data_IF_996268024723
#
_entry.id   IF_996268024723
#
_cell.length_a   1.000
_cell.length_b   1.000
_cell.length_c   1.000
_cell.angle_alpha   90.00
_cell.angle_beta   90.00
_cell.angle_gamma   90.00
#
_symmetry.space_group_name_H-M   'P 1'
#
loop_
_entity.id
_entity.type
_entity.pdbx_description
1 polymer ?
#
# COMPACT_ATOMS: atom_id res chain seq x y z
N UNK A 1 -27.82 -0.60 -14.73
CA UNK A 1 -27.05 0.94 -14.21
C UNK A 1 -26.36 0.01 -12.95
N UNK A 2 -25.29 -0.13 -13.03
CA UNK A 2 -24.55 -0.54 -12.19
C UNK A 2 -24.62 -0.08 -10.20
N UNK A 3 -25.13 -0.50 -9.24
CA UNK A 3 -25.57 -0.29 -8.40
C UNK A 3 -23.94 0.07 -6.87
N UNK A 4 -23.43 1.05 -7.79
CA UNK A 4 -21.93 1.71 -6.95
C UNK A 4 -22.36 2.24 -6.02
N UNK A 5 -23.63 2.68 -5.26
CA UNK A 5 -23.35 3.47 -4.28
C UNK A 5 -24.08 2.47 -3.13
N UNK A 6 -23.09 2.92 -2.26
CA UNK A 6 -23.91 2.21 -0.59
C UNK A 6 -23.22 3.50 0.57
N UNK A 7 -24.18 3.35 1.26
CA UNK A 7 -23.86 4.58 2.39
C UNK A 7 -23.13 4.22 3.18
N UNK A 8 -21.94 5.33 3.42
CA UNK A 8 -20.81 4.96 3.98
C UNK A 8 -21.25 4.68 5.55
N UNK A 9 -20.06 4.53 5.90
CA UNK A 9 -19.99 3.96 7.91
C UNK A 9 -19.44 5.06 8.68
N UNK A 10 -18.12 5.70 7.91
CA UNK A 10 -17.66 6.78 8.89
C UNK A 10 -18.12 8.12 8.66
N UNK A 11 -18.72 8.66 9.20
CA UNK A 11 -18.55 9.92 9.34
C UNK A 11 -19.51 10.41 9.95
N UNK A 12 -19.63 11.91 10.60
CA UNK A 12 -20.73 12.58 11.40
C UNK A 12 -21.23 13.60 10.95
N UNK A 13 -22.43 13.84 11.56
CA UNK A 13 -22.73 15.17 11.10
C UNK A 13 -22.89 16.19 11.76
N UNK A 14 -22.91 17.56 11.29
CA UNK A 14 -21.59 19.08 11.04
C UNK A 14 -22.80 19.61 10.47
N UNK A 15 -23.64 20.45 11.40
CA UNK A 15 -24.97 21.13 10.96
C UNK A 15 -25.19 20.38 9.53
N UNK A 16 -25.26 21.49 8.80
CA UNK A 16 -25.77 21.38 7.17
C UNK A 16 -24.63 20.51 6.54
N UNK A 17 -23.74 20.22 7.27
CA UNK A 17 -22.83 19.33 6.33
C UNK A 17 -22.32 17.67 6.93
N UNK A 18 -21.74 17.38 6.47
CA UNK A 18 -21.16 15.92 7.00
C UNK A 18 -19.91 15.75 6.95
N UNK A 19 -19.16 15.42 8.66
CA UNK A 19 -18.05 15.71 8.25
C UNK A 19 -17.04 13.70 7.73
N UNK A 20 -16.29 13.35 7.04
CA UNK A 20 -16.18 12.16 6.26
C UNK A 20 -14.84 11.61 7.41
N UNK A 21 -14.90 10.89 7.91
CA UNK A 21 -14.01 10.47 8.83
C UNK A 21 -13.09 8.87 8.14
N UNK A 22 -12.97 9.03 6.90
CA UNK A 22 -12.83 7.61 6.42
C UNK A 22 -10.82 8.07 5.74
N UNK A 23 -10.41 9.06 6.07
CA UNK A 23 -9.00 9.24 5.85
C UNK A 23 -9.00 10.20 6.52
N UNK A 24 -7.47 10.90 6.68
CA UNK A 24 -7.16 12.37 7.45
C UNK A 24 -7.14 13.73 6.94
N UNK A 25 -7.92 13.44 5.58
CA UNK A 25 -8.27 14.49 4.86
C UNK A 25 -9.40 14.91 5.48
N UNK A 26 -10.13 14.26 6.54
CA UNK A 26 -11.10 14.65 7.40
C UNK A 26 -12.50 15.51 7.00
N UNK A 27 -12.51 15.41 5.17
CA UNK A 27 -13.74 16.37 4.52
C UNK A 27 -14.68 17.04 5.39
N UNK A 28 -14.96 18.33 5.13
CA UNK A 28 -16.18 18.59 5.21
C UNK A 28 -17.29 19.16 4.54
N UNK A 29 -18.48 18.06 3.98
CA UNK A 29 -18.93 17.68 2.96
C UNK A 29 -20.35 18.72 3.00
N UNK A 30 -20.37 19.58 2.13
CA UNK A 30 -22.11 19.77 2.55
C UNK A 30 -22.82 19.28 1.01
N UNK A 31 -23.87 19.11 1.20
CA UNK A 31 -24.64 18.73 0.22
C UNK A 31 -25.15 18.68 -0.64
N UNK A 32 -25.25 18.34 -1.43
CA UNK A 32 -24.79 17.82 -3.11
C UNK A 32 -23.34 17.86 -3.25
N UNK A 33 -22.43 17.83 -2.59
CA UNK A 33 -20.94 18.07 -2.58
C UNK A 33 -20.24 16.83 -2.19
N UNK A 34 -19.21 16.72 -3.16
CA UNK A 34 -18.06 15.51 -2.88
C UNK A 34 -17.12 16.23 -1.65
N UNK A 35 -16.65 14.78 -1.52
CA UNK A 35 -15.10 14.97 -0.66
C UNK A 35 -13.86 15.31 -1.72
N UNK A 36 -13.11 15.21 -0.96
CA UNK A 36 -11.19 15.29 -2.24
C UNK A 36 -11.87 14.41 -2.50
N UNK A 37 -11.75 12.76 -2.45
CA UNK A 37 -11.32 12.02 -3.23
C UNK A 37 -12.23 11.85 -4.65
N UNK A 38 -13.53 12.28 -4.51
CA UNK A 38 -14.42 12.51 -5.46
C UNK A 38 -15.44 11.41 -5.01
N UNK A 39 -14.90 10.24 -3.92
CA UNK A 39 -15.33 9.10 -4.16
C UNK A 39 -16.50 9.11 -2.80
N UNK A 40 -17.27 10.39 -2.17
CA UNK A 40 -17.69 10.33 -1.05
C UNK A 40 -18.41 11.77 -1.15
N UNK A 41 -19.80 11.43 -1.38
CA UNK A 41 -21.15 12.43 -2.04
C UNK A 41 -21.99 12.50 -0.50
N UNK A 42 -21.78 14.02 0.03
CA UNK A 42 -23.41 14.14 0.76
C UNK A 42 -24.63 14.34 0.09
N UNK A 43 -25.35 13.03 0.30
CA UNK A 43 -27.10 13.11 -0.52
C UNK A 43 -28.11 13.52 0.67
N UNK A 44 -28.69 14.80 0.44
CA UNK A 44 -29.82 14.71 1.79
C UNK A 44 -29.62 14.55 3.14
N UNK A 45 -28.29 15.10 3.15
CA UNK A 45 -27.48 14.44 5.33
C UNK A 45 -27.42 12.95 5.30
N UNK A 46 -26.94 12.80 4.11
CA UNK A 46 -25.94 11.12 4.53
C UNK A 46 -24.97 11.33 3.72
N UNK A 47 -23.90 10.31 4.04
CA UNK A 47 -22.52 9.86 3.68
C UNK A 47 -22.49 8.91 2.40
N UNK A 48 -22.51 8.91 1.02
CA UNK A 48 -22.25 7.98 0.38
C UNK A 48 -21.05 7.71 -0.28
N UNK A 49 -20.31 6.45 -0.53
CA UNK A 49 -19.55 5.74 -1.24
C UNK A 49 -20.14 5.80 -2.24
N UNK A 50 -19.49 6.00 -3.39
CA UNK A 50 -19.68 6.42 -4.93
C UNK A 50 -19.22 4.78 -5.89
N UNK A 51 -18.03 4.72 -5.67
CA UNK A 51 -17.14 3.59 -6.29
C UNK A 51 -17.29 2.03 -5.31
N UNK A 52 -18.74 1.79 -4.82
CA UNK A 52 -18.44 0.18 -4.17
C UNK A 52 -18.53 -0.25 -5.18
N UNK A 53 -18.34 -1.76 -5.52
CA UNK A 53 -18.29 -2.95 -5.83
C UNK A 53 -17.36 -2.06 -7.74
N UNK A 54 -17.03 -1.11 -7.67
CA UNK A 54 -16.28 -0.27 -9.06
C UNK A 54 -15.11 -0.65 -9.12
N UNK A 55 -14.73 -2.48 -9.85
CA UNK A 55 -13.30 -2.21 -9.88
C UNK A 55 -12.93 -1.36 -11.64
N UNK A 56 -11.83 -0.65 -11.50
CA UNK A 56 -11.12 -0.15 -12.57
C UNK A 56 -10.02 -1.02 -13.45
N UNK A 57 -9.51 -2.36 -12.57
CA UNK A 57 -8.21 -2.96 -12.75
C UNK A 57 -8.69 -4.34 -11.68
N UNK A 58 -8.08 -5.57 -12.76
CA UNK A 58 -8.29 -6.94 -12.17
C UNK A 58 -7.26 -7.67 -12.63
N UNK A 59 -6.61 -8.31 -11.73
CA UNK A 59 -5.43 -8.94 -12.33
C UNK A 59 -4.72 -10.35 -11.36
N UNK A 60 -3.99 -11.22 -12.12
CA UNK A 60 -3.41 -11.86 -11.20
C UNK A 60 -2.37 -11.41 -10.92
N UNK A 61 -1.30 -11.50 -9.76
CA UNK A 61 -0.19 -10.83 -9.88
C UNK A 61 0.55 -11.80 -9.00
N UNK A 62 2.02 -11.86 -8.92
CA UNK A 62 3.14 -12.22 -8.06
C UNK A 62 2.70 -11.13 -6.93
N UNK A 63 2.95 -12.21 -5.27
CA UNK A 63 2.71 -11.14 -4.27
C UNK A 63 3.52 -10.25 -4.36
N UNK A 64 5.33 -10.33 -4.56
CA UNK A 64 6.00 -9.72 -4.70
C UNK A 64 5.91 -8.52 -5.60
N UNK A 65 4.92 -8.48 -6.39
CA UNK A 65 4.42 -6.89 -7.15
C UNK A 65 3.76 -6.30 -5.91
N UNK A 66 3.23 -6.96 -5.22
CA UNK A 66 2.78 -6.00 -3.82
C UNK A 66 3.37 -5.27 -3.01
N UNK A 67 4.58 -4.73 -3.20
CA UNK A 67 6.17 -5.58 -2.32
C UNK A 67 5.76 -5.69 -1.06
N UNK A 68 5.63 -7.22 -1.24
CA UNK A 68 5.24 -7.97 -0.29
C UNK A 68 5.94 -9.45 -0.10
N UNK A 69 7.48 -9.26 0.13
CA UNK A 69 8.34 -10.27 -0.22
C UNK A 69 8.56 -11.22 1.54
N UNK A 70 8.03 -11.09 2.53
CA UNK A 70 7.68 -11.93 3.85
C UNK A 70 6.55 -12.33 4.00
N UNK A 71 5.45 -12.03 2.85
CA UNK A 71 4.14 -12.15 3.05
C UNK A 71 3.69 -14.23 2.21
N UNK A 72 3.76 -14.78 2.55
CA UNK A 72 3.39 -15.96 1.36
C UNK A 72 4.50 -15.65 0.29
N UNK A 73 5.53 -16.25 0.09
CA UNK A 73 6.53 -15.36 -0.99
C UNK A 73 6.56 -16.72 -2.23
N UNK A 74 6.84 -16.05 -3.42
CA UNK A 74 6.24 -17.03 -4.01
C UNK A 74 4.59 -17.37 -5.07
N UNK A 75 3.58 -16.57 -3.73
CA UNK A 75 2.27 -17.00 -4.25
C UNK A 75 1.73 -16.20 -4.78
N UNK A 76 0.36 -16.30 -5.67
CA UNK A 76 -0.55 -15.27 -6.31
C UNK A 76 -1.14 -14.99 -5.66
N UNK A 77 -1.60 -13.53 -5.89
CA UNK A 77 -2.61 -12.26 -5.30
C UNK A 77 -3.63 -11.93 -6.04
N UNK A 78 -4.92 -12.09 -5.90
CA UNK A 78 -6.08 -11.26 -7.01
C UNK A 78 -5.47 -9.92 -6.23
N UNK A 79 -5.03 -8.89 -7.54
CA UNK A 79 -4.91 -7.43 -7.22
C UNK A 79 -6.32 -7.09 -8.06
N UNK A 80 -7.02 -5.78 -6.97
CA UNK A 80 -8.50 -5.36 -7.41
C UNK A 80 -7.99 -4.22 -7.29
N UNK A 81 -8.39 -2.86 -7.95
CA UNK A 81 -8.33 -1.53 -8.22
C UNK A 81 -9.46 -0.69 -8.61
N UNK A 82 -10.03 -0.04 -8.02
CA UNK A 82 -11.10 1.25 -8.10
C UNK A 82 -10.52 2.41 -8.72
N UNK A 83 -11.59 3.66 -8.46
CA UNK A 83 -11.17 5.02 -9.05
C UNK A 83 -11.20 5.86 -7.20
N UNK A 84 -10.50 6.90 -7.65
CA UNK A 84 -10.28 8.11 -6.47
C UNK A 84 -8.78 7.50 -5.71
N UNK A 85 -8.73 8.81 -5.32
CA UNK A 85 -7.61 8.70 -3.91
C UNK A 85 -7.55 9.74 -3.71
N UNK A 86 -7.10 9.52 -1.94
CA UNK A 86 -6.60 10.89 -1.39
C UNK A 86 -5.82 11.76 -1.18
N UNK A 87 -4.81 11.12 -2.25
CA UNK A 87 -3.84 11.96 -2.47
C UNK A 87 -3.72 12.77 -3.72
N UNK A 88 -2.92 13.60 -4.36
CA UNK A 88 -2.51 13.99 -5.69
C UNK A 88 -0.87 14.11 -6.34
N UNK A 89 -0.79 12.75 -6.29
CA UNK A 89 0.84 12.86 -6.22
C UNK A 89 1.38 13.10 -7.75
N UNK A 90 2.49 13.92 -7.70
CA UNK A 90 2.65 14.80 -9.11
C UNK A 90 3.38 13.51 -9.42
N UNK A 91 3.94 12.47 -8.88
CA UNK A 91 4.55 11.54 -9.77
C UNK A 91 4.11 9.66 -10.28
N UNK A 92 1.88 10.09 -9.69
CA UNK A 92 1.43 8.68 -9.51
C UNK A 92 1.74 7.91 -11.24
N UNK A 93 1.91 6.75 -10.98
CA UNK A 93 1.83 5.59 -12.24
C UNK A 93 0.38 5.59 -12.20
N UNK A 94 -0.54 5.28 -11.22
CA UNK A 94 -2.00 5.19 -11.79
C UNK A 94 -2.75 6.68 -11.59
N UNK A 95 -2.60 7.53 -12.06
CA UNK A 95 -2.61 8.92 -12.16
C UNK A 95 -4.43 8.99 -12.97
N UNK A 96 -4.50 8.19 -14.14
CA UNK A 96 -5.75 7.71 -15.10
C UNK A 96 -6.88 7.01 -14.26
N UNK A 97 -6.89 6.67 -12.69
CA UNK A 97 -8.13 5.65 -11.99
C UNK A 97 -7.73 6.47 -10.53
N UNK A 98 -6.44 6.77 -10.07
CA UNK A 98 -6.51 7.88 -8.93
C UNK A 98 -7.00 8.98 -8.91
N UNK A 99 -6.56 9.21 -9.58
CA UNK A 99 -7.41 10.69 -10.17
C UNK A 99 -8.25 11.57 -11.17
N UNK A 100 -9.01 10.17 -11.42
CA UNK A 100 -10.46 10.37 -12.57
C UNK A 100 -11.36 10.63 -11.68
N UNK A 101 -12.71 11.01 -12.57
CA UNK A 101 -14.25 10.92 -11.94
C UNK A 101 -14.64 9.79 -12.65
N UNK A 102 -15.25 9.12 -11.87
CA UNK A 102 -15.82 7.76 -11.84
C UNK A 102 -16.67 7.34 -13.37
N UNK A 103 -16.82 8.41 -13.64
CA UNK A 103 -18.12 8.29 -14.84
C UNK A 103 -16.68 8.40 -16.25
N UNK A 104 -15.50 8.87 -15.84
CA UNK A 104 -14.39 8.68 -16.80
C UNK A 104 -14.03 7.33 -17.10
N UNK A 105 -14.17 6.30 -16.45
CA UNK A 105 -12.87 5.33 -16.57
C UNK A 105 -13.92 4.07 -16.41
N UNK A 106 -13.66 3.16 -17.27
CA UNK A 106 -14.09 1.81 -17.80
C UNK A 106 -14.02 0.71 -16.49
N UNK A 107 -15.15 1.04 -15.75
CA UNK A 107 -15.63 0.01 -15.08
C UNK A 107 -16.32 -1.45 -14.78
N UNK A 108 -15.45 -2.37 -14.37
CA UNK A 108 -16.44 -3.84 -14.02
C UNK A 108 -17.17 -3.43 -12.44
N UNK A 109 -18.49 -4.09 -12.67
CA UNK A 109 -18.78 -4.78 -10.62
C UNK A 109 -18.15 -5.48 -10.47
N UNK A 110 -17.30 -5.85 -9.21
CA UNK A 110 -17.03 -7.02 -9.00
C UNK A 110 -17.54 -6.70 -7.59
N UNK A 111 -18.77 -7.87 -7.33
CA UNK A 111 -19.20 -7.73 -5.55
C UNK A 111 -17.76 -8.74 -4.69
N UNK A 112 -18.20 -8.41 -3.16
CA UNK A 112 -17.55 -9.44 -2.52
C UNK A 112 -17.05 -10.23 -2.76
N UNK A 113 -18.59 -11.44 -3.19
CA UNK A 113 -18.54 -12.87 -3.37
C UNK A 113 -18.00 -13.32 -4.90
N UNK A 114 -17.65 -12.02 -5.75
CA UNK A 114 -17.26 -12.22 -6.91
C UNK A 114 -15.55 -12.23 -7.01
N UNK A 115 -15.56 -12.11 -6.09
CA UNK A 115 -13.63 -11.31 -5.50
C UNK A 115 -13.54 -12.36 -4.83
N UNK A 116 -14.07 -13.46 -4.05
CA UNK A 116 -13.83 -14.42 -3.48
C UNK A 116 -13.70 -15.54 -4.52
N UNK A 117 -14.79 -15.72 -5.63
CA UNK A 117 -15.14 -16.59 -6.17
C UNK A 117 -13.66 -16.95 -7.27
N UNK A 118 -13.41 -15.47 -8.06
CA UNK A 118 -12.61 -15.17 -8.86
C UNK A 118 -10.78 -15.72 -7.99
N UNK A 119 -10.54 -15.21 -6.67
CA UNK A 119 -9.35 -15.86 -6.16
C UNK A 119 -9.38 -17.38 -5.69
N UNK A 120 -10.44 -18.13 -5.86
CA UNK A 120 -10.54 -19.11 -5.64
C UNK A 120 -10.09 -19.85 -7.11
N UNK A 121 -10.82 -19.41 -8.07
CA UNK A 121 -11.05 -19.61 -9.59
C UNK A 121 -9.20 -19.78 -9.81
N UNK A 122 -8.92 -19.08 -9.55
CA UNK A 122 -7.01 -18.74 -9.92
C UNK A 122 -6.06 -18.81 -9.30
N UNK A 123 -6.59 -19.75 -7.86
CA UNK A 123 -6.08 -20.45 -6.62
C UNK A 123 -4.90 -19.15 -6.32
N UNK A 124 -5.45 -18.05 -6.29
CA UNK A 124 -4.60 -16.87 -5.11
C UNK A 124 -4.77 -17.72 -3.41
N UNK A 125 -3.63 -17.66 -3.38
CA UNK A 125 -3.17 -16.98 -1.57
C UNK A 125 -4.23 -15.86 -0.64
N UNK A 126 -4.24 -14.96 -1.76
CA UNK A 126 -4.77 -13.47 -1.34
C UNK A 126 -5.37 -12.78 -2.29
N UNK A 127 -6.22 -11.49 -1.39
CA UNK A 127 -6.85 -10.45 -2.09
C UNK A 127 -6.18 -9.21 -1.99
N UNK A 128 -5.85 -8.12 -3.00
CA UNK A 128 -5.06 -7.19 -2.88
C UNK A 128 -6.00 -6.66 -2.75
N UNK A 129 -6.14 -5.43 -2.41
CA UNK A 129 -7.08 -3.35 -2.78
C UNK A 129 -5.69 -2.87 -3.16
N UNK A 130 -5.46 -2.76 -4.02
CA UNK A 130 -4.20 -1.82 -4.37
C UNK A 130 -4.56 -1.14 -5.81
N UNK A 131 -3.23 -0.45 -6.92
CA UNK A 131 -3.27 0.42 -7.68
C UNK A 131 -3.94 1.84 -7.34
N UNK A 132 -4.70 2.30 -6.81
CA UNK A 132 -5.17 3.21 -6.46
C UNK A 132 -5.20 3.42 -4.66
N UNK A 133 -5.83 4.27 -3.68
CA UNK A 133 -6.05 3.94 -2.15
C UNK A 133 -6.97 3.18 -1.89
N UNK A 134 -7.02 1.65 -1.22
CA UNK A 134 -8.00 1.24 -1.03
C UNK A 134 -8.88 1.68 0.29
N UNK A 135 -8.34 3.10 0.94
CA UNK A 135 -9.39 3.49 1.89
C UNK A 135 -9.96 4.30 1.64
N UNK A 136 -10.31 4.72 0.44
CA UNK A 136 -11.42 5.28 -0.54
C UNK A 136 -12.54 4.28 -1.18
N UNK A 137 -12.14 3.26 -0.57
CA UNK A 137 -13.43 2.03 -0.84
C UNK A 137 -13.48 0.80 0.55
N UNK A 138 -13.46 1.70 1.46
CA UNK A 138 -13.53 1.06 3.09
C UNK A 138 -14.73 0.20 2.71
N UNK A 139 -15.85 0.73 2.38
CA UNK A 139 -16.99 -0.24 2.56
C UNK A 139 -16.63 -1.86 2.12
N UNK A 140 -16.70 -1.61 0.84
CA UNK A 140 -16.10 -2.90 0.07
C UNK A 140 -15.45 -4.04 0.51
N UNK A 141 -14.28 -3.13 0.88
CA UNK A 141 -12.93 -3.93 1.43
C UNK A 141 -13.03 -4.45 2.49
N UNK A 142 -14.31 -4.15 3.50
CA UNK A 142 -14.40 -4.73 4.63
C UNK A 142 -15.47 -5.87 4.08
N UNK A 143 -16.24 -5.34 3.58
CA UNK A 143 -17.37 -6.76 3.09
C UNK A 143 -16.40 -8.02 2.60
N UNK A 144 -15.22 -7.39 1.86
CA UNK A 144 -15.01 -8.63 0.69
C UNK A 144 -13.83 -9.12 1.79
N UNK A 145 -13.08 -8.70 2.45
CA UNK A 145 -12.17 -9.02 3.77
C UNK A 145 -12.96 -10.12 4.08
N UNK A 146 -14.23 -9.86 5.04
CA UNK A 146 -14.79 -10.92 6.20
C UNK A 146 -15.36 -12.12 5.15
N UNK A 147 -15.60 -12.10 3.97
CA UNK A 147 -16.03 -12.96 3.17
C UNK A 147 -14.45 -14.02 2.75
N UNK A 148 -13.67 -12.85 2.43
CA UNK A 148 -11.93 -13.69 2.08
C UNK A 148 -11.79 -14.20 3.41
N UNK A 149 -11.75 -14.26 4.74
CA UNK A 149 -11.61 -14.73 5.97
C UNK A 149 -12.29 -15.77 6.35
N UNK A 150 -13.79 -15.52 5.57
CA UNK A 150 -14.14 -16.99 5.86
C UNK A 150 -14.29 -17.89 4.75
N UNK A 151 -13.54 -18.00 3.64
CA UNK A 151 -12.70 -18.50 2.90
C UNK A 151 -11.56 -18.91 2.72
N UNK A 152 -10.84 -18.58 3.83
CA UNK A 152 -9.44 -19.20 4.25
C UNK A 152 -8.19 -18.54 2.97
N UNK A 153 -8.76 -17.22 2.25
CA UNK A 153 -8.28 -16.38 1.89
C UNK A 153 -7.91 -15.10 2.55
N UNK A 154 -6.41 -14.68 2.44
CA UNK A 154 -5.68 -13.65 3.28
C UNK A 154 -6.59 -12.34 2.14
N UNK A 155 -6.13 -10.89 3.19
CA UNK A 155 -6.72 -9.76 2.89
C UNK A 155 -5.30 -8.89 2.85
N UNK A 156 -4.97 -8.03 1.77
CA UNK A 156 -3.99 -7.70 1.84
C UNK A 156 -3.91 -5.72 1.05
N UNK A 157 -3.60 -4.94 1.94
CA UNK A 157 -3.36 -3.47 1.76
C UNK A 157 -2.41 -3.32 0.58
N UNK A 158 -2.45 -2.31 -0.24
CA UNK A 158 -0.90 -1.90 -0.57
C UNK A 158 -1.80 0.12 -0.86
N UNK A 159 -0.95 0.81 0.37
CA UNK A 159 -1.68 1.96 1.03
C UNK A 159 -0.45 2.95 0.71
N UNK A 160 -1.62 4.31 0.55
CA UNK A 160 -0.27 5.48 1.23
C UNK A 160 -0.55 5.40 2.53
N UNK A 161 -1.36 5.05 3.46
CA UNK A 161 -1.19 4.91 4.83
C UNK A 161 -1.88 5.54 5.47
N UNK A 162 -2.53 6.95 4.54
CA UNK A 162 -3.60 7.68 5.17
C UNK A 162 -4.76 8.04 5.48
N UNK A 163 -4.82 6.42 5.48
CA UNK A 163 -6.39 6.19 6.65
C UNK A 163 -6.36 6.70 8.31
N UNK A 164 -7.91 6.89 8.42
CA UNK A 164 -7.64 7.58 10.09
C UNK A 164 -7.64 6.17 11.12
N UNK A 165 -7.73 6.15 11.80
CA UNK A 165 -7.49 5.45 13.38
C UNK A 165 -8.88 4.74 13.35
N UNK A 166 -10.24 5.28 13.33
CA UNK A 166 -11.64 5.03 13.11
C UNK A 166 -11.24 4.03 12.09
N UNK A 167 -10.92 3.69 10.70
CA UNK A 167 -10.74 3.13 9.91
C UNK A 167 -9.91 1.89 9.91
N UNK A 168 -8.90 2.35 10.17
CA UNK A 168 -8.04 1.11 10.52
C UNK A 168 -8.75 0.05 11.56
N UNK A 169 -9.76 0.97 12.97
CA UNK A 169 -9.94 0.18 13.25
C UNK A 169 -11.28 -1.30 13.38
N UNK A 170 -11.73 -0.56 12.07
CA UNK A 170 -12.88 -1.09 11.37
C UNK A 170 -11.94 -2.06 10.43
N UNK A 171 -11.38 -2.04 9.54
CA UNK A 171 -10.58 -2.75 8.46
C UNK A 171 -9.31 -3.75 9.29
N UNK A 172 -9.26 -3.32 10.31
CA UNK A 172 -8.05 -4.23 10.52
C UNK A 172 -8.13 -5.39 11.58
N UNK A 173 -9.22 -6.20 11.85
CA UNK A 173 -9.34 -7.55 12.26
C UNK A 173 -9.48 -8.39 10.81
N UNK A 174 -9.33 -7.87 9.88
CA UNK A 174 -9.57 -8.63 8.71
C UNK A 174 -8.44 -8.34 7.67
N UNK A 175 -7.42 -7.67 8.27
CA UNK A 175 -6.44 -7.16 7.16
C UNK A 175 -5.16 -8.06 7.13
N UNK A 176 -4.30 -8.84 6.76
CA UNK A 176 -3.56 -9.83 7.08
C UNK A 176 -2.26 -9.46 6.49
N UNK A 177 -2.56 -8.46 5.85
CA UNK A 177 -1.23 -7.59 5.82
C UNK A 177 -1.37 -6.30 4.64
N UNK A 178 -0.36 -5.52 5.07
CA UNK A 178 0.07 -4.36 4.82
C UNK A 178 1.14 -3.73 3.81
N UNK A 179 1.17 -3.32 2.62
CA UNK A 179 2.61 -2.53 1.68
C UNK A 179 2.00 -0.89 2.00
N UNK A 180 3.02 -0.46 3.08
CA UNK A 180 2.71 0.75 2.89
C UNK A 180 4.08 1.82 2.35
N UNK A 181 2.92 2.88 1.07
CA UNK A 181 4.08 3.63 0.52
C UNK A 181 4.64 4.84 1.55
N UNK A 182 5.55 4.82 2.41
CA UNK A 182 6.28 5.93 2.92
C UNK A 182 6.73 6.52 1.88
N UNK A 183 6.57 7.52 1.63
CA UNK A 183 6.73 8.44 -0.22
C UNK A 183 7.56 9.15 0.21
N UNK A 184 7.99 9.80 1.74
CA UNK A 184 9.29 10.34 1.78
C UNK A 184 9.40 10.67 3.11
N UNK A 185 10.10 11.71 4.13
CA UNK A 185 10.37 11.81 5.39
C UNK A 185 10.56 13.37 5.52
N UNK A 186 9.79 13.68 4.89
CA UNK A 186 9.35 15.63 5.16
C UNK A 186 7.88 15.97 4.91
N UNK A 187 7.15 17.18 5.93
CA UNK A 187 6.22 17.73 5.18
C UNK A 187 6.20 18.74 3.99
N UNK A 188 7.54 18.98 3.64
CA UNK A 188 7.64 19.88 2.32
C UNK A 188 7.34 18.74 1.10
N UNK A 189 7.95 17.53 1.14
CA UNK A 189 7.62 16.62 0.41
C UNK A 189 6.06 15.92 0.35
N UNK A 190 5.49 16.11 1.32
CA UNK A 190 4.18 15.45 1.16
C UNK A 190 3.01 16.53 0.74
N UNK A 191 3.53 17.73 0.96
CA UNK A 191 2.86 19.09 0.87
C UNK A 191 2.69 19.24 -0.94
N UNK A 192 3.93 19.51 -1.01
CA UNK A 192 4.34 19.61 -2.53
C UNK A 192 4.13 18.11 -3.76
N UNK A 193 4.64 17.63 -3.59
CA UNK A 193 3.95 16.28 -4.25
C UNK A 193 3.14 14.99 -4.05
N UNK A 194 2.59 15.12 -2.85
CA UNK A 194 1.54 14.57 -2.66
C UNK A 194 0.02 14.94 -2.02
N UNK A 195 0.12 16.42 -2.26
CA UNK A 195 -1.44 17.35 -1.24
C UNK A 195 -1.32 16.89 -0.24
N UNK A 196 -0.72 16.69 0.57
CA UNK A 196 -1.13 15.40 2.06
C UNK A 196 -0.15 16.07 3.03
N UNK A 197 -0.70 15.52 4.31
CA UNK A 197 0.61 15.64 5.50
C UNK A 197 1.28 14.45 5.49
N UNK A 198 2.76 14.51 6.57
CA UNK A 198 3.71 13.15 6.34
C UNK A 198 3.16 12.40 7.60
N UNK A 199 2.88 13.04 8.76
CA UNK A 199 2.70 12.81 10.30
C UNK A 199 1.52 11.80 10.55
N UNK A 200 0.32 11.99 10.19
CA UNK A 200 -0.58 10.74 9.67
C UNK A 200 -0.28 9.03 9.00
N UNK A 201 0.59 9.21 8.14
CA UNK A 201 1.27 8.01 7.62
C UNK A 201 2.10 7.80 8.78
N UNK A 202 2.73 8.39 9.34
CA UNK A 202 3.85 8.31 10.25
C UNK A 202 3.43 7.37 11.25
N UNK A 203 2.39 7.96 11.83
CA UNK A 203 1.34 7.27 13.10
C UNK A 203 0.41 5.88 12.71
N UNK A 204 -0.02 6.03 11.55
CA UNK A 204 -0.74 4.66 10.78
C UNK A 204 0.55 3.70 10.19
N UNK A 205 1.83 3.63 10.47
CA UNK A 205 3.12 2.82 10.16
C UNK A 205 2.94 2.07 11.78
N UNK A 206 2.87 3.15 12.57
CA UNK A 206 3.38 2.65 13.45
C UNK A 206 1.81 1.75 14.15
N UNK A 207 0.79 2.18 13.92
CA UNK A 207 -0.21 1.56 14.63
C UNK A 207 -0.43 0.25 13.67
N UNK A 208 -0.48 0.14 12.51
CA UNK A 208 -0.33 -1.04 11.92
C UNK A 208 0.62 -1.97 12.06
N UNK A 209 1.86 -1.95 12.85
CA UNK A 209 2.56 -2.55 13.01
C UNK A 209 2.49 -3.11 14.51
N UNK A 210 1.83 -2.07 15.46
CA UNK A 210 0.88 -2.46 16.74
C UNK A 210 -0.15 -3.36 16.78
N UNK A 211 -0.78 -3.17 15.66
CA UNK A 211 -1.91 -4.38 15.44
C UNK A 211 -1.78 -5.49 14.91
N UNK A 212 -0.30 -5.69 14.71
CA UNK A 212 0.29 -7.31 13.94
C UNK A 212 -0.17 -7.47 12.80
N UNK A 213 -0.69 -6.42 12.18
CA UNK A 213 -0.28 -6.86 10.95
C UNK A 213 1.00 -7.03 10.01
N UNK A 214 0.81 -7.94 9.16
CA UNK A 214 2.36 -8.15 8.54
C UNK A 214 2.30 -6.45 7.46
N UNK A 215 3.56 -6.14 8.44
CA UNK A 215 3.62 -4.50 7.36
C UNK A 215 5.53 -4.91 6.70
N UNK A 216 5.47 -4.11 5.35
CA UNK A 216 6.54 -3.87 4.43
C UNK A 216 6.41 -2.59 4.02
N UNK A 217 7.12 -2.27 4.24
CA UNK A 217 7.66 -0.30 3.83
C UNK A 217 8.40 -0.24 2.46
N UNK A 218 7.11 0.81 1.63
CA UNK A 218 8.31 1.07 0.06
C UNK A 218 8.00 2.76 0.08
N UNK A 219 9.48 2.57 -0.27
CA UNK A 219 10.18 4.03 -0.36
C UNK A 219 10.39 4.14 -1.62
N UNK A 220 9.55 4.95 -2.30
CA UNK A 220 9.72 5.21 -3.94
C UNK A 220 11.11 6.79 -4.10
N UNK A 221 12.21 6.29 -4.33
CA UNK A 221 13.11 7.41 -4.41
C UNK A 221 13.28 7.98 -5.34
N UNK A 222 12.68 9.13 -5.43
CA UNK A 222 12.68 10.72 -6.27
C UNK A 222 14.20 11.24 -6.77
N UNK A 223 14.75 11.54 -7.78
CA UNK A 223 15.59 12.81 -7.60
C UNK A 223 15.69 13.72 -7.42
N UNK A 224 16.68 14.05 -6.37
CA UNK A 224 16.33 15.74 -6.03
C UNK A 224 15.20 16.45 -5.33
N UNK A 225 14.40 15.34 -4.48
CA UNK A 225 13.44 15.04 -3.95
C UNK A 225 13.16 14.22 -2.43
N UNK A 226 13.92 13.16 -2.65
CA UNK A 226 13.64 12.24 -1.05
C UNK A 226 15.03 11.69 -1.37
N UNK A 227 15.96 11.48 -2.04
CA UNK A 227 17.08 11.01 -2.65
C UNK A 227 18.14 11.26 -1.73
N UNK A 228 18.33 12.36 -1.22
CA UNK A 228 19.50 12.81 -0.40
C UNK A 228 19.91 12.08 0.67
N UNK A 229 21.15 12.13 1.19
CA UNK A 229 21.57 10.67 1.99
C UNK A 229 20.61 10.92 3.75
N UNK A 230 20.85 12.26 3.63
CA UNK A 230 19.51 12.49 5.30
C UNK A 230 18.69 12.64 5.21
N UNK A 231 18.20 12.56 3.80
CA UNK A 231 16.30 12.18 3.58
C UNK A 231 16.18 10.45 4.12
N UNK A 232 17.30 9.62 3.53
CA UNK A 232 17.42 8.20 3.77
C UNK A 232 17.55 7.98 4.83
N UNK A 233 18.60 8.55 5.13
CA UNK A 233 18.87 8.25 7.09
C UNK A 233 17.63 8.66 8.30
N UNK A 234 16.99 10.15 7.79
CA UNK A 234 15.74 10.09 8.90
C UNK A 234 14.82 8.98 8.43
N UNK A 235 14.86 8.81 7.18
CA UNK A 235 13.13 7.81 7.07
C UNK A 235 13.92 6.36 7.59
N UNK A 236 15.14 5.92 7.36
CA UNK A 236 15.66 4.79 8.01
C UNK A 236 15.64 4.41 10.29
N UNK A 237 16.14 5.82 10.61
CA UNK A 237 16.16 6.31 11.51
C UNK A 237 14.25 5.80 12.21
N UNK A 238 14.00 6.62 11.40
CA UNK A 238 12.22 6.27 11.99
C UNK A 238 11.62 4.80 11.74
N UNK A 239 12.26 3.95 11.07
CA UNK A 239 12.12 2.59 10.68
C UNK A 239 12.55 2.10 12.04
N UNK A 240 13.66 2.60 12.52
CA UNK A 240 14.89 1.61 12.91
C UNK A 240 13.90 1.79 14.78
N UNK A 241 13.90 3.16 15.15
CA UNK A 241 13.53 3.67 16.37
C UNK A 241 12.34 3.67 17.05
N UNK A 242 11.19 3.89 15.32
CA UNK A 242 9.97 4.18 16.29
C UNK A 242 8.65 2.98 15.21
N UNK A 243 9.70 2.05 14.91
CA UNK A 243 8.72 1.14 14.05
C UNK A 243 9.29 -0.48 14.11
N UNK A 244 10.39 -0.67 13.56
CA UNK A 244 11.24 -2.04 14.03
C UNK A 244 12.26 -2.39 12.91
N UNK A 245 13.33 -2.73 13.42
CA UNK A 245 14.35 -3.43 12.65
C UNK A 245 13.89 -4.80 11.50
N UNK A 246 13.02 -4.83 12.04
CA UNK A 246 12.11 -6.42 11.72
C UNK A 246 11.17 -6.39 10.27
N UNK A 247 11.02 -4.85 9.90
CA UNK A 247 10.00 -4.61 9.17
C UNK A 247 11.10 -4.55 7.78
N UNK A 248 10.48 -5.18 6.76
CA UNK A 248 11.11 -5.04 5.63
C UNK A 248 10.51 -3.49 4.73
N UNK A 249 11.94 -3.43 4.61
CA UNK A 249 12.47 -2.14 4.13
C UNK A 249 12.12 -1.95 2.27
N UNK A 250 11.69 -1.90 1.39
CA UNK A 250 11.75 -1.83 -0.17
C UNK A 250 12.08 -0.33 -0.37
N UNK A 251 13.48 0.11 -0.98
CA UNK A 251 13.85 1.26 -2.03
C UNK A 251 13.85 0.95 -3.23
N UNK A 252 12.48 1.63 -3.92
CA UNK A 252 12.28 1.34 -5.29
C UNK A 252 12.53 2.57 -6.33
N UNK A 253 12.65 2.18 -7.56
CA UNK A 253 13.44 2.91 -8.59
C UNK A 253 12.23 3.86 -8.65
N UNK A 254 12.16 5.06 -9.37
CA UNK A 254 11.07 5.67 -9.76
C UNK A 254 11.75 5.72 -11.71
N UNK A 255 10.76 6.14 -12.25
CA UNK A 255 10.60 6.67 -13.23
C UNK A 255 9.85 7.19 -14.25
N UNK A 256 10.29 8.38 -14.63
CA UNK A 256 9.32 9.62 -15.27
C UNK A 256 7.85 9.51 -15.88
N UNK A 257 7.05 10.12 -14.81
CA UNK A 257 5.91 9.75 -15.20
C UNK A 257 5.14 11.09 -14.75
N UNK A 258 3.51 10.99 -15.21
CA UNK A 258 2.33 11.97 -15.48
C UNK A 258 3.18 13.85 -14.86
N UNK A 259 3.12 14.32 -14.12
CA UNK A 259 3.76 15.40 -13.74
C UNK A 259 5.21 15.46 -13.37
N UNK A 260 5.57 14.39 -13.08
CA UNK A 260 7.20 14.48 -13.37
C UNK A 260 7.77 13.75 -13.91
N UNK A 261 7.57 14.02 -15.20
CA UNK A 261 8.32 13.44 -17.08
C UNK A 261 9.55 13.88 -17.14
N UNK A 262 9.93 15.12 -16.52
CA UNK A 262 11.24 15.70 -16.30
C UNK A 262 12.05 15.32 -15.22
N UNK A 263 11.96 14.88 -14.59
CA UNK A 263 12.68 14.15 -13.42
C UNK A 263 13.73 13.19 -14.10
N UNK A 264 14.81 13.05 -13.87
CA UNK A 264 15.52 11.40 -14.73
C UNK A 264 15.27 10.52 -13.51
N UNK A 265 15.29 9.02 -14.45
CA UNK A 265 14.81 7.97 -13.56
C UNK A 265 15.72 7.71 -11.93
N UNK A 266 15.93 7.50 -10.91
CA UNK A 266 17.17 7.14 -10.06
C UNK A 266 17.69 6.64 -10.42
N UNK A 267 19.40 6.82 -10.46
CA UNK A 267 20.08 5.88 -10.70
C UNK A 267 20.45 4.77 -9.96
N UNK A 268 20.91 3.65 -10.25
CA UNK A 268 21.01 2.28 -9.48
C UNK A 268 21.71 2.64 -8.18
N UNK A 269 23.20 3.28 -8.64
CA UNK A 269 23.76 3.56 -7.27
C UNK A 269 23.17 4.09 -6.25
N UNK A 270 22.35 5.43 -6.41
CA UNK A 270 21.69 5.79 -5.36
C UNK A 270 20.93 4.87 -4.37
N UNK A 271 20.37 4.26 -5.14
CA UNK A 271 19.68 2.82 -4.52
C UNK A 271 20.50 1.72 -3.64
N UNK A 272 21.63 1.59 -4.38
CA UNK A 272 22.42 0.48 -3.68
C UNK A 272 23.47 1.51 -2.07
N UNK A 273 23.53 2.94 -2.48
CA UNK A 273 23.67 3.31 -1.50
C UNK A 273 22.84 3.33 0.02
N UNK A 274 21.47 3.70 -0.53
CA UNK A 274 20.16 4.06 0.00
C UNK A 274 20.04 1.88 1.00
N UNK A 275 20.65 1.21 0.34
CA UNK A 275 20.33 -0.17 0.50
C UNK A 275 21.56 -0.29 1.86
N UNK A 276 22.74 0.36 1.52
CA UNK A 276 23.56 0.27 2.24
C UNK A 276 23.64 1.21 3.64
N UNK A 277 23.04 2.46 3.56
CA UNK A 277 22.69 3.48 4.62
C UNK A 277 21.44 2.33 5.41
N UNK A 278 20.49 1.68 5.20
CA UNK A 278 19.57 0.90 5.78
C UNK A 278 20.18 -0.42 6.58
N UNK A 279 21.37 -1.03 6.08
CA UNK A 279 21.92 -2.03 6.44
C UNK A 279 22.83 -1.27 7.68
N UNK A 280 23.61 -0.79 7.98
CA UNK A 280 24.66 0.15 8.24
C UNK A 280 23.69 1.04 9.47
N UNK A 281 22.33 1.18 9.29
CA UNK A 281 21.69 1.34 10.35
C UNK A 281 20.51 -0.02 11.17
N UNK A 282 21.43 -0.78 10.74
CA UNK A 282 20.97 -2.22 11.63
C UNK A 282 19.38 -2.78 10.81
N UNK A 283 18.61 -2.37 9.72
CA UNK A 283 17.99 -2.79 9.34
C UNK A 283 18.03 -4.56 8.58
N UNK A 284 17.44 -5.35 9.08
CA UNK A 284 17.86 -6.39 8.92
C UNK A 284 17.23 -7.05 7.34
N UNK A 285 15.96 -6.54 6.82
CA UNK A 285 15.83 -6.72 5.36
C UNK A 285 15.19 -5.50 4.71
N UNK A 286 16.63 -5.52 3.82
CA UNK A 286 16.42 -3.99 2.76
C UNK A 286 16.13 -4.78 1.45
N UNK A 287 15.68 -4.21 0.34
CA UNK A 287 15.24 -4.30 -0.16
C UNK A 287 15.32 -3.12 -1.77
N UNK A 288 15.89 -3.87 -2.59
CA UNK A 288 15.67 -2.69 -4.01
C UNK A 288 14.97 -3.33 -5.11
N UNK A 289 14.10 -2.36 -5.50
CA UNK A 289 12.70 -2.83 -6.18
C UNK A 289 13.01 -1.64 -8.05
N UNK A 290 12.53 -2.69 -8.86
CA UNK A 290 12.68 -1.62 -10.28
C UNK A 290 13.73 -1.76 -10.63
N UNK A 291 14.77 -2.56 -10.90
CA UNK A 291 15.80 -2.69 -11.03
C UNK A 291 16.44 -3.84 -12.01
N UNK A 292 16.62 -4.37 -13.01
CA UNK A 292 16.92 -5.47 -13.85
C UNK A 292 17.64 -6.27 -12.78
N UNK A 293 17.47 -7.48 -12.35
CA UNK A 293 18.06 -8.40 -11.88
C UNK A 293 19.20 -8.10 -10.94
N UNK A 294 19.38 -8.04 -9.97
CA UNK A 294 20.11 -7.18 -8.92
C UNK A 294 20.58 -7.29 -7.49
N UNK A 295 21.32 -7.10 -6.93
CA UNK A 295 21.37 -7.14 -5.35
C UNK A 295 20.22 -6.54 -4.80
N UNK A 296 19.44 -7.42 -4.01
CA UNK A 296 18.55 -6.81 -2.94
C UNK A 296 17.35 -6.87 -3.92
N UNK A 297 16.99 -8.07 -4.31
CA UNK A 297 16.01 -9.05 -4.98
C UNK A 297 15.74 -10.08 -3.64
N UNK A 298 16.95 -10.93 -2.88
CA UNK A 298 16.83 -11.82 -2.25
C UNK A 298 16.76 -11.66 -0.74
N UNK A 299 16.05 -12.58 -0.29
CA UNK A 299 15.80 -12.53 1.19
C UNK A 299 17.18 -13.17 1.95
N UNK A 300 18.05 -12.57 2.58
CA UNK A 300 19.19 -12.97 3.25
C UNK A 300 18.82 -13.18 5.00
N UNK A 301 19.98 -13.96 5.57
CA UNK A 301 19.63 -14.46 6.78
C UNK A 301 20.76 -12.99 7.16
N UNK A 302 20.00 -12.57 8.11
CA UNK A 302 20.63 -11.28 8.63
C UNK A 302 21.44 -11.83 9.61
N UNK A 303 21.52 -12.74 10.49
CA UNK A 303 22.93 -13.42 11.50
C UNK A 303 23.99 -13.87 10.36
N UNK A 304 23.55 -14.41 9.31
CA UNK A 304 24.80 -15.22 8.87
C UNK A 304 25.20 -14.70 6.87
N UNK A 305 24.20 -13.86 6.72
CA UNK A 305 24.23 -13.98 5.29
C UNK A 305 23.78 -14.95 4.50
N UNK A 306 22.92 -15.80 4.58
CA UNK A 306 22.69 -17.08 3.79
C UNK A 306 21.62 -16.47 3.37
N UNK A 307 21.53 -16.85 1.84
CA UNK A 307 20.35 -17.19 1.40
C UNK A 307 18.90 -17.59 1.69
N UNK A 308 18.26 -17.16 2.16
CA UNK A 308 16.89 -17.74 2.37
C UNK A 308 15.68 -17.83 1.46
N UNK A 309 15.58 -16.65 0.43
CA UNK A 309 14.70 -16.93 -0.68
C UNK A 309 15.42 -16.23 -1.95
N UNK A 310 15.84 -16.94 -3.01
CA UNK A 310 16.09 -16.49 -4.44
C UNK A 310 15.33 -15.69 -4.87
N UNK A 311 15.30 -15.01 -5.52
CA UNK A 311 14.46 -14.38 -6.43
C UNK A 311 15.16 -13.87 -8.08
N UNK A 312 14.39 -13.78 -8.73
CA UNK A 312 14.65 -13.33 -10.31
C UNK A 312 13.22 -12.41 -10.72
N UNK A 313 13.46 -11.04 -10.30
CA UNK A 313 12.18 -9.90 -10.37
C UNK A 313 11.07 -10.49 -9.53
N UNK A 314 9.89 -11.07 -9.78
CA UNK A 314 9.00 -11.15 -9.00
C UNK A 314 8.93 -12.91 -9.09
N UNK A 315 9.60 -13.46 -9.10
CA UNK A 315 9.60 -15.14 -9.23
C UNK A 315 10.74 -15.60 -8.44
N UNK A 316 10.09 -16.40 -7.17
CA UNK A 316 10.66 -17.10 -6.34
C UNK A 316 11.29 -18.61 -7.25
N UNK A 317 12.55 -18.43 -6.71
CA UNK A 317 13.31 -19.37 -7.73
C UNK A 317 13.43 -20.84 -6.27
N UNK A 318 13.55 -20.70 -5.29
CA UNK A 318 13.22 -21.74 -4.35
C UNK A 318 12.21 -21.60 -3.13
N UNK A 319 11.68 -22.59 -2.65
CA UNK A 319 11.17 -22.77 -1.52
C UNK A 319 11.17 -21.75 -0.30
N UNK A 320 10.27 -20.97 0.64
CA UNK A 320 10.60 -19.84 1.11
C UNK A 320 10.86 -21.04 2.73
N UNK A 321 11.92 -20.06 3.17
CA UNK A 321 12.43 -20.79 4.51
C UNK A 321 12.24 -19.64 5.57
N UNK A 322 11.51 -20.32 6.81
CA UNK A 322 11.65 -19.73 8.02
C UNK A 322 12.80 -19.73 8.97
N UNK A 323 13.72 -20.70 8.53
CA UNK A 323 14.78 -20.95 9.62
C UNK A 323 16.02 -20.96 8.84
N UNK A 324 17.02 -20.21 8.53
CA UNK A 324 18.35 -20.41 8.54
C UNK A 324 18.75 -21.86 8.36
N UNK A 325 19.21 -22.71 6.93
CA UNK A 325 19.23 -23.87 7.00
C UNK A 325 20.86 -23.85 7.85
N UNK A 326 22.25 -22.44 7.20
CA UNK A 326 23.50 -22.46 7.75
C UNK A 326 23.31 -22.33 9.26
N UNK A 327 23.09 -21.48 9.95
CA UNK A 327 22.87 -20.93 11.70
C UNK A 327 22.02 -21.19 12.49
N UNK A 328 20.57 -21.94 11.74
CA UNK A 328 19.58 -21.67 12.62
C UNK A 328 18.22 -20.54 13.15
N UNK A 329 18.78 -19.33 12.38
CA UNK A 329 18.37 -18.21 12.89
C UNK A 329 17.04 -18.30 12.35
N UNK A 330 16.12 -17.77 13.28
CA UNK A 330 14.67 -17.40 12.74
C UNK A 330 14.36 -16.39 11.46
N UNK A 331 13.89 -16.95 10.42
CA UNK A 331 13.41 -15.25 9.85
C UNK A 331 11.95 -14.98 9.97
N UNK A 332 11.82 -14.11 10.08
CA UNK A 332 10.47 -13.38 10.28
C UNK A 332 9.30 -13.44 8.73
N UNK A 333 9.56 -14.89 8.36
CA UNK A 333 8.52 -15.13 6.91
C UNK A 333 6.97 -15.96 7.49
N UNK A 334 5.95 -15.22 7.08
CA UNK A 334 4.74 -15.55 6.75
C UNK A 334 4.40 -16.34 5.61
N UNK A 335 4.19 -17.86 5.64
CA UNK A 335 4.29 -19.17 5.24
C UNK A 335 2.77 -19.81 5.26
#
# INVERSE_FOLDING_TARGET
>A
MLKLKKEAILYNKLGNSLNCKVCERRCIISDRKKGFCDMRENIDGKLYTLNYAAASSVAVDPIEKKPLFHFYPGSTVLSIGSVGCNFRCKHCQNWNISQAELDKVSLREILPEDAVKLAKEYKCKSIAWTYNEPTMWLEYTIDSAKLAKDNSLKSVYVTNGYMTEESLEMIGPYLDAANVDLKGISEQFYKELCDARMQPVLDNIKRIHDKKIHLEITNLMIPGYNDSEKNIESLVNFMADEVSVDVPLHFTRFFPYYELKNVPPTAVADLEKAYEIAKDAGMKYVYIGNVPSGKGENTYCHSCGEVLIERDGYQVMAESIKKCPKCGTKADIIT
#
